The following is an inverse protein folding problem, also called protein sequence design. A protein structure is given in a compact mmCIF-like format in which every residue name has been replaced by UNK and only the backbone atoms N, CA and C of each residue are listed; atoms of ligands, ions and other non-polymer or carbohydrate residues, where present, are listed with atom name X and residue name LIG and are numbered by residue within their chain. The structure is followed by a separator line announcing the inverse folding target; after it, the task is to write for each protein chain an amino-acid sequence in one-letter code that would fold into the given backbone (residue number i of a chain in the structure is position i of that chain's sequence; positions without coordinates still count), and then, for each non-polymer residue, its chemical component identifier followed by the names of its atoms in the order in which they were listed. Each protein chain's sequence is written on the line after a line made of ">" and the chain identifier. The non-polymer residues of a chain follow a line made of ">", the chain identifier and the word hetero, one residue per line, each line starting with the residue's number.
data_IF_392614807816
#
_entry.id   IF_392614807816
#
_cell.length_a   1.000
_cell.length_b   1.000
_cell.length_c   1.000
_cell.angle_alpha   90.00
_cell.angle_beta   90.00
_cell.angle_gamma   90.00
#
_symmetry.space_group_name_H-M   'P 1'
#
loop_
_entity.id
_entity.type
_entity.pdbx_description
1 polymer ?
#
# COMPACT_ATOMS: atom_id res chain seq x y z
N UNK A 1 -28.71 -1.76 11.87
CA UNK A 1 -29.09 -0.54 12.11
C UNK A 1 -27.51 0.32 11.28
N UNK A 2 -27.57 0.24 10.15
CA UNK A 2 -25.86 1.04 9.45
C UNK A 2 -25.69 1.91 10.55
N UNK A 3 -24.06 1.89 11.23
CA UNK A 3 -23.65 3.16 11.77
C UNK A 3 -23.54 3.82 11.00
N UNK A 4 -24.11 5.59 11.95
CA UNK A 4 -24.47 6.77 11.89
C UNK A 4 -22.77 7.18 10.52
N UNK A 5 -21.86 6.92 11.75
CA UNK A 5 -20.45 7.09 11.24
C UNK A 5 -20.17 6.52 9.33
N UNK A 6 -20.72 5.47 9.17
CA UNK A 6 -20.94 5.09 7.97
C UNK A 6 -21.48 5.56 6.55
N UNK A 7 -22.51 5.93 6.89
CA UNK A 7 -23.50 7.15 6.41
C UNK A 7 -23.01 8.07 5.76
N UNK A 8 -22.31 8.71 6.88
CA UNK A 8 -21.70 10.00 6.80
C UNK A 8 -20.79 10.19 5.85
N UNK A 9 -19.80 8.76 5.80
CA UNK A 9 -18.26 8.66 4.66
C UNK A 9 -18.78 9.00 3.65
N UNK A 10 -20.57 7.35 3.20
CA UNK A 10 -20.82 7.28 2.15
C UNK A 10 -21.15 9.41 1.54
N UNK A 11 -22.01 9.90 2.46
CA UNK A 11 -22.71 11.31 1.89
C UNK A 11 -21.00 12.23 1.57
N UNK A 12 -19.87 11.99 1.63
CA UNK A 12 -18.74 12.85 2.18
C UNK A 12 -18.49 12.38 0.49
N UNK A 13 -18.13 10.77 0.17
CA UNK A 13 -17.46 10.60 -0.75
C UNK A 13 -18.71 10.60 -1.82
N UNK A 14 -19.95 10.81 -1.86
CA UNK A 14 -20.83 10.76 -2.94
C UNK A 14 -20.20 12.42 -3.42
N UNK A 15 -20.65 13.11 -2.78
CA UNK A 15 -20.10 14.58 -2.81
C UNK A 15 -18.84 15.11 -3.36
N UNK A 16 -17.98 14.46 -3.17
CA UNK A 16 -16.92 14.31 -3.47
C UNK A 16 -16.30 14.98 -5.42
N UNK A 17 -15.67 15.86 -5.61
CA UNK A 17 -15.31 16.13 -6.70
C UNK A 17 -14.01 14.70 -6.94
N UNK A 18 -13.36 14.44 -5.95
CA UNK A 18 -12.13 13.24 -6.27
C UNK A 18 -12.07 12.79 -4.95
N UNK A 19 -11.27 11.38 -4.91
CA UNK A 19 -10.60 10.77 -4.00
C UNK A 19 -9.34 10.61 -3.60
N UNK A 20 -8.61 11.35 -3.26
CA UNK A 20 -7.28 10.76 -2.07
C UNK A 20 -7.22 9.99 -1.43
N UNK A 21 -6.61 8.58 -1.71
CA UNK A 21 -6.77 7.40 -0.98
C UNK A 21 -5.09 7.47 -0.35
N UNK A 22 -4.93 7.68 1.02
CA UNK A 22 -3.31 7.27 1.64
C UNK A 22 -3.60 5.58 2.30
N UNK A 23 -2.74 5.21 1.25
CA UNK A 23 -2.55 3.33 1.93
C UNK A 23 -1.13 3.26 2.71
N UNK A 24 -1.19 1.98 3.36
CA UNK A 24 0.18 1.26 4.33
C UNK A 24 0.03 -0.12 4.57
N UNK A 25 0.60 -0.16 5.32
CA UNK A 25 0.78 -1.75 5.48
C UNK A 25 -0.50 -2.56 6.63
N UNK A 26 -1.39 -2.01 6.82
CA UNK A 26 -2.68 -2.52 7.28
C UNK A 26 -3.83 -2.30 6.15
N UNK A 27 -3.47 -2.09 4.90
CA UNK A 27 -4.62 -2.34 4.14
C UNK A 27 -4.01 -4.04 3.37
N UNK A 28 -3.13 -4.44 3.11
CA UNK A 28 -1.90 -5.64 2.58
C UNK A 28 -2.52 -6.91 4.15
N UNK A 29 -2.24 -6.06 4.99
CA UNK A 29 -2.55 -7.05 6.49
C UNK A 29 -3.94 -7.54 6.52
N UNK A 30 -4.91 -6.62 5.74
CA UNK A 30 -6.86 -6.67 5.58
C UNK A 30 -6.97 -7.46 4.78
N UNK A 31 -6.17 -7.96 3.72
CA UNK A 31 -5.93 -8.92 2.43
C UNK A 31 -5.17 -10.48 2.93
N UNK A 32 -4.62 -10.38 4.17
CA UNK A 32 -3.76 -11.50 4.51
C UNK A 32 -2.28 -11.54 4.54
N UNK A 33 -1.63 -10.46 3.97
CA UNK A 33 -0.14 -10.39 3.57
C UNK A 33 0.31 -9.46 5.01
N UNK A 34 0.13 -9.87 6.10
CA UNK A 34 1.32 -9.50 7.27
C UNK A 34 2.67 -9.46 7.43
N UNK A 35 3.28 -8.40 7.16
CA UNK A 35 4.91 -8.51 6.95
C UNK A 35 5.36 -8.35 8.53
N UNK A 36 4.89 -7.99 9.12
CA UNK A 36 5.54 -8.23 10.68
C UNK A 36 4.93 -9.69 11.52
N UNK A 37 4.41 -10.33 11.07
CA UNK A 37 4.06 -11.43 11.41
C UNK A 37 4.07 -12.75 11.29
N UNK A 38 4.93 -13.79 12.69
CA UNK A 38 5.36 -15.00 12.18
C UNK A 38 3.97 -15.84 12.54
N UNK A 39 3.47 -15.84 11.23
CA UNK A 39 1.92 -16.70 10.46
C UNK A 39 2.13 -17.69 10.42
N UNK A 40 1.49 -18.60 9.89
CA UNK A 40 1.49 -19.57 9.40
C UNK A 40 1.87 -19.26 7.80
N UNK A 41 1.50 -18.32 6.85
CA UNK A 41 2.29 -17.77 5.90
C UNK A 41 3.38 -17.59 5.48
N UNK A 42 3.79 -17.00 6.53
CA UNK A 42 5.33 -16.54 6.65
C UNK A 42 6.29 -17.91 6.79
N UNK A 43 5.83 -18.58 7.81
CA UNK A 43 6.31 -20.05 7.84
C UNK A 43 6.76 -20.70 6.60
N UNK A 44 5.70 -21.23 6.03
CA UNK A 44 5.31 -21.76 4.88
C UNK A 44 6.95 -21.09 3.47
N UNK A 45 6.97 -20.16 3.50
CA UNK A 45 7.67 -19.07 2.80
C UNK A 45 8.69 -19.54 3.46
N UNK A 46 9.22 -18.97 4.11
CA UNK A 46 10.72 -18.65 4.81
C UNK A 46 10.79 -19.42 6.06
N UNK A 47 10.03 -20.55 6.31
CA UNK A 47 10.30 -21.06 7.53
C UNK A 47 12.25 -21.62 7.85
N UNK A 48 12.69 -22.19 6.45
CA UNK A 48 13.45 -22.61 6.62
C UNK A 48 14.61 -21.72 6.36
N UNK A 49 14.72 -20.61 5.76
CA UNK A 49 15.17 -19.51 5.91
C UNK A 49 15.22 -18.85 7.56
N UNK A 50 14.15 -18.76 8.22
CA UNK A 50 13.80 -18.95 9.58
C UNK A 50 14.93 -19.49 10.78
N UNK A 51 14.87 -20.87 10.12
CA UNK A 51 15.88 -22.09 11.06
C UNK A 51 17.19 -21.44 10.74
N UNK A 52 17.55 -20.87 9.81
CA UNK A 52 19.10 -20.63 8.82
C UNK A 52 19.34 -19.61 9.79
N UNK A 53 18.67 -18.24 9.56
CA UNK A 53 18.92 -17.32 9.94
C UNK A 53 18.40 -16.52 11.15
N UNK A 54 17.62 -16.71 11.49
CA UNK A 54 16.74 -16.34 12.89
C UNK A 54 15.75 -15.44 12.83
N UNK A 55 15.57 -15.01 11.79
CA UNK A 55 14.56 -13.48 11.18
C UNK A 55 13.37 -13.82 11.60
N UNK A 56 11.81 -13.63 12.01
CA UNK A 56 11.24 -13.83 12.95
C UNK A 56 9.76 -13.47 11.86
N UNK A 57 9.72 -12.49 10.55
CA UNK A 57 8.63 -11.72 10.09
C UNK A 57 9.67 -11.32 8.69
N UNK A 58 8.62 -10.81 7.60
CA UNK A 58 9.39 -10.50 6.25
C UNK A 58 10.27 -9.13 6.61
N UNK A 59 9.90 -8.16 7.44
CA UNK A 59 10.27 -7.25 7.59
C UNK A 59 11.80 -7.35 7.96
N UNK A 60 12.09 -8.09 9.07
CA UNK A 60 13.31 -8.67 9.69
C UNK A 60 14.09 -9.63 8.44
N UNK A 61 13.15 -10.01 7.70
CA UNK A 61 14.21 -11.05 6.81
C UNK A 61 14.50 -10.15 5.71
N UNK A 62 14.13 -8.38 5.38
CA UNK A 62 14.37 -7.72 4.48
C UNK A 62 15.32 -7.15 5.02
N UNK A 63 15.45 -6.36 6.33
CA UNK A 63 17.08 -5.99 6.55
C UNK A 63 17.80 -6.68 6.99
N UNK A 64 17.69 -7.95 6.64
CA UNK A 64 18.64 -9.08 7.47
C UNK A 64 19.94 -8.75 6.65
N UNK A 65 21.44 -8.99 7.15
CA UNK A 65 22.51 -9.00 6.92
C UNK A 65 23.15 -10.71 6.36
N UNK A 66 22.26 -10.88 5.13
CA UNK A 66 22.78 -12.30 4.65
C UNK A 66 24.08 -12.52 4.02
N UNK A 67 24.63 -13.74 4.52
CA UNK A 67 26.23 -14.16 4.95
C UNK A 67 26.58 -13.55 3.26
N UNK A 68 25.27 -13.96 2.00
CA UNK A 68 26.22 -14.25 0.93
C UNK A 68 25.40 -13.73 -0.23
N UNK A 69 25.03 -12.89 -1.05
CA UNK A 69 24.13 -12.24 -1.96
C UNK A 69 23.26 -13.00 -2.81
N UNK A 70 23.92 -14.36 -3.04
CA UNK A 70 22.92 -15.15 -3.13
C UNK A 70 21.59 -15.65 -2.34
N UNK A 71 21.88 -15.56 -0.97
CA UNK A 71 20.88 -16.08 0.20
C UNK A 71 19.59 -14.49 -0.01
N UNK A 72 20.66 -13.34 -0.12
CA UNK A 72 19.64 -12.02 0.19
C UNK A 72 18.26 -12.58 -1.51
N UNK A 73 19.08 -12.43 -2.56
CA UNK A 73 18.52 -12.80 -3.71
C UNK A 73 17.67 -14.07 -3.22
N UNK A 74 17.94 -15.18 -3.29
CA UNK A 74 16.95 -16.62 -2.74
C UNK A 74 15.90 -15.89 -1.46
N UNK A 75 15.76 -14.83 -0.85
CA UNK A 75 14.90 -14.09 0.03
C UNK A 75 14.18 -13.55 -0.42
N UNK A 76 14.75 -12.27 -1.43
CA UNK A 76 13.48 -11.38 -2.29
C UNK A 76 13.18 -12.00 -3.55
N UNK A 77 13.74 -13.51 -4.25
CA UNK A 77 12.66 -13.89 -4.98
C UNK A 77 11.79 -14.79 -4.77
N UNK A 78 11.93 -15.07 -3.25
CA UNK A 78 10.56 -15.86 -2.75
C UNK A 78 9.46 -14.82 -2.22
N UNK A 79 10.17 -13.62 -1.92
CA UNK A 79 9.41 -12.43 -1.07
C UNK A 79 8.63 -11.98 -2.53
N UNK A 80 9.18 -11.77 -3.58
CA UNK A 80 8.19 -11.38 -5.03
C UNK A 80 7.78 -11.94 -5.47
N UNK A 81 7.90 -13.45 -5.33
CA UNK A 81 6.97 -14.73 -6.09
C UNK A 81 5.74 -14.48 -5.18
N UNK A 82 5.95 -14.84 -3.82
CA UNK A 82 4.61 -14.88 -3.20
C UNK A 82 3.69 -13.36 -2.96
N UNK A 83 3.94 -12.44 -2.41
CA UNK A 83 3.59 -11.35 -2.40
C UNK A 83 3.49 -10.65 -4.07
N UNK A 84 3.58 -10.90 -4.81
CA UNK A 84 3.34 -10.18 -5.93
C UNK A 84 3.30 -11.03 -7.28
N UNK A 85 4.02 -11.96 -7.66
CA UNK A 85 3.53 -12.92 -8.80
C UNK A 85 2.15 -13.62 -8.61
N UNK A 86 2.12 -14.18 -7.63
CA UNK A 86 1.42 -15.12 -7.30
C UNK A 86 0.20 -14.84 -6.24
N UNK A 87 -0.16 -13.29 -6.18
CA UNK A 87 -0.83 -12.19 -6.19
C UNK A 87 -2.22 -12.62 -6.61
N UNK A 88 -3.50 -12.72 -6.24
CA UNK A 88 -4.77 -12.23 -6.67
C UNK A 88 -5.67 -11.53 -6.19
N UNK A 89 -6.31 -10.64 -6.20
CA UNK A 89 -7.15 -9.74 -6.27
C UNK A 89 -8.23 -9.83 -5.18
N UNK A 90 -7.88 -9.49 -3.92
CA UNK A 90 -8.87 -10.04 -3.02
C UNK A 90 -10.35 -9.29 -2.68
N UNK A 91 -11.34 -9.56 -1.84
CA UNK A 91 -12.58 -8.73 -1.79
C UNK A 91 -12.44 -7.16 -1.45
N UNK A 92 -11.33 -7.53 -0.56
CA UNK A 92 -10.64 -5.83 -0.12
C UNK A 92 -10.75 -5.37 -1.40
N UNK A 93 -10.25 -5.29 -1.93
CA UNK A 93 -9.92 -4.41 -3.28
C UNK A 93 -10.51 -4.15 -4.27
N UNK A 94 -11.63 -5.34 -4.22
CA UNK A 94 -12.72 -5.00 -4.63
C UNK A 94 -13.51 -4.23 -4.40
N UNK A 95 -13.92 -4.33 -3.39
CA UNK A 95 -14.53 -2.93 -2.72
C UNK A 95 -14.08 -1.88 -2.58
N UNK A 96 -12.78 -1.15 -2.34
CA UNK A 96 -11.92 -0.71 -2.34
C UNK A 96 -12.35 0.36 -3.99
N UNK A 97 -12.73 -0.45 -5.19
CA UNK A 97 -12.67 -0.05 -6.88
C UNK A 97 -14.28 -0.05 -6.57
N UNK A 98 -15.30 -0.65 -5.43
CA UNK A 98 -16.86 0.23 -5.29
C UNK A 98 -16.54 1.36 -5.10
N UNK A 99 -16.12 1.40 -4.21
CA UNK A 99 -15.88 2.98 -3.46
C UNK A 99 -15.50 4.01 -3.93
N UNK A 100 -14.34 4.05 -4.83
CA UNK A 100 -13.78 4.29 -5.59
C UNK A 100 -14.54 5.11 -6.89
N UNK A 101 -15.54 4.12 -7.55
CA UNK A 101 -15.90 4.53 -8.26
C UNK A 101 -16.05 4.72 -9.91
N UNK A 102 -16.68 5.84 -10.28
CA UNK A 102 -16.21 6.66 -11.62
C UNK A 102 -15.52 7.93 -11.00
N UNK A 103 -15.49 8.57 -9.90
CA UNK A 103 -14.50 9.19 -9.44
C UNK A 103 -12.97 9.51 -10.17
N UNK A 104 -12.26 10.82 -10.12
CA UNK A 104 -11.32 10.95 -10.51
C UNK A 104 -10.66 10.59 -8.87
N UNK A 105 -9.67 10.19 -9.01
CA UNK A 105 -8.67 9.35 -7.74
C UNK A 105 -7.31 9.32 -8.09
N UNK A 106 -6.54 9.66 -6.60
CA UNK A 106 -5.47 9.23 -7.11
C UNK A 106 -4.83 8.46 -5.49
N UNK A 107 -3.79 7.43 -5.61
CA UNK A 107 -3.27 6.40 -4.36
C UNK A 107 -1.94 6.90 -4.03
N UNK A 108 -1.88 7.71 -2.68
CA UNK A 108 -0.36 7.05 -2.48
C UNK A 108 -0.38 6.44 -1.41
N UNK A 109 0.67 5.53 -1.40
CA UNK A 109 1.35 4.27 -0.84
C UNK A 109 2.36 4.01 -0.30
N UNK A 110 2.39 3.77 1.08
CA UNK A 110 4.04 3.05 1.17
C UNK A 110 4.12 1.72 0.77
N UNK A 111 3.16 0.77 0.69
CA UNK A 111 3.40 -0.27 -0.08
C UNK A 111 3.89 -0.66 -1.15
N UNK A 112 4.87 -1.15 -1.10
CA UNK A 112 5.31 -1.51 -2.81
C UNK A 112 5.11 -3.04 -3.14
N UNK A 113 4.09 -3.24 -2.84
CA UNK A 113 3.20 -4.52 -3.17
C UNK A 113 3.19 -4.82 -4.50
N UNK A 114 3.04 -3.93 -5.00
CA UNK A 114 1.89 -3.92 -6.68
C UNK A 114 0.33 -4.62 -5.85
N UNK A 115 -0.32 -4.26 -5.40
CA UNK A 115 -1.61 -5.23 -4.90
C UNK A 115 -2.77 -4.47 -5.87
N UNK A 116 -2.25 -2.86 -5.47
CA UNK A 116 -3.39 -1.90 -5.89
C UNK A 116 -3.43 -2.22 -7.47
N UNK A 117 -1.96 -1.59 -8.13
CA UNK A 117 -1.95 -2.34 -9.56
C UNK A 117 -2.73 -3.66 -10.62
N UNK A 118 -2.16 -4.45 -9.68
CA UNK A 118 -2.91 -5.73 -10.01
C UNK A 118 -4.11 -6.25 -9.83
N UNK A 119 -5.13 -5.57 -8.82
CA UNK A 119 -6.42 -5.24 -8.71
C UNK A 119 -7.35 -4.09 -9.80
N UNK A 120 -6.45 -3.79 -10.38
CA UNK A 120 -6.94 -2.93 -11.60
C UNK A 120 -6.91 -1.38 -11.66
N UNK A 121 -6.40 -0.58 -10.51
CA UNK A 121 -6.07 0.50 -9.78
C UNK A 121 -5.23 1.09 -11.44
N UNK A 122 -5.22 2.38 -12.15
CA UNK A 122 -4.48 2.70 -13.01
C UNK A 122 -3.01 3.11 -12.20
N UNK A 123 -1.69 2.27 -12.81
CA UNK A 123 -0.77 2.48 -12.23
C UNK A 123 -0.12 4.32 -12.32
N UNK A 124 -0.77 4.74 -13.38
CA UNK A 124 -0.21 6.66 -13.45
C UNK A 124 -1.23 6.89 -12.23
N UNK A 125 -2.05 6.48 -11.60
CA UNK A 125 -2.76 7.08 -10.66
C UNK A 125 -2.15 6.30 -8.99
N UNK A 126 -1.01 6.03 -9.00
CA UNK A 126 -0.50 5.42 -7.75
C UNK A 126 1.20 5.84 -7.90
N UNK A 127 1.39 6.70 -6.33
CA UNK A 127 2.72 7.04 -5.97
C UNK A 127 2.83 5.77 -4.90
N UNK A 128 4.08 4.96 -4.95
CA UNK A 128 4.86 4.37 -3.77
C UNK A 128 5.47 4.97 -3.77
N UNK A 129 5.91 5.54 -2.23
CA UNK A 129 6.40 6.25 -1.92
C UNK A 129 8.18 6.20 -1.10
N UNK A 130 8.08 4.47 -0.89
CA UNK A 130 9.01 3.86 -0.29
C UNK A 130 9.08 2.98 -1.85
N UNK A 131 9.64 2.93 -2.99
CA UNK A 131 9.65 1.99 -4.01
C UNK A 131 8.90 0.84 -4.22
N UNK A 132 9.13 -0.24 -5.09
CA UNK A 132 8.60 -1.28 -5.43
C UNK A 132 8.79 -2.73 -4.65
N UNK A 133 8.38 -3.56 -4.55
CA UNK A 133 9.00 -4.99 -3.81
C UNK A 133 9.98 -5.32 -4.92
N UNK A 134 9.71 -5.30 -5.73
CA UNK A 134 10.22 -6.26 -7.06
C UNK A 134 11.47 -5.77 -7.82
N UNK A 135 12.01 -4.68 -6.77
CA UNK A 135 13.22 -3.94 -7.02
C UNK A 135 13.62 -3.52 -5.36
N UNK A 136 15.05 -4.68 -4.94
CA UNK A 136 15.80 -4.44 -4.05
C UNK A 136 16.49 -3.09 -3.68
N UNK A 137 15.92 -1.96 -5.10
CA UNK A 137 17.55 -0.96 -4.78
C UNK A 137 16.29 0.15 -5.17
N UNK A 138 14.56 -0.01 -5.37
CA UNK A 138 13.77 0.77 -5.61
C UNK A 138 13.76 1.84 -4.76
N UNK A 139 14.00 3.61 -5.60
CA UNK A 139 13.61 4.43 -5.04
C UNK A 139 12.16 4.95 -5.91
N UNK A 140 11.59 6.41 -4.85
CA UNK A 140 10.12 6.40 -5.43
C UNK A 140 10.89 7.36 -6.69
N UNK A 141 9.45 6.73 -7.80
CA UNK A 141 9.68 6.98 -8.90
C UNK A 141 9.38 8.88 -8.89
N UNK A 142 10.19 10.12 -9.82
CA UNK A 142 10.17 11.37 -9.22
C UNK A 142 8.72 11.60 -10.55
N UNK A 143 8.53 10.41 -11.41
CA UNK A 143 7.38 10.91 -12.68
C UNK A 143 6.01 10.58 -12.03
N UNK A 144 5.75 9.77 -11.00
CA UNK A 144 4.59 9.27 -10.35
C UNK A 144 4.71 10.61 -9.13
N UNK A 145 5.43 11.29 -8.56
CA UNK A 145 5.53 12.37 -7.73
C UNK A 145 5.39 13.23 -8.36
N UNK A 146 5.42 13.86 -10.01
CA UNK A 146 5.11 14.73 -10.54
C UNK A 146 3.66 14.84 -10.79
N UNK A 147 2.82 13.68 -10.81
CA UNK A 147 1.32 13.03 -11.22
C UNK A 147 0.51 13.42 -9.90
N UNK A 148 1.04 13.16 -8.69
CA UNK A 148 0.68 13.22 -7.32
C UNK A 148 0.40 14.63 -7.29
N UNK A 149 1.80 15.65 -7.44
CA UNK A 149 1.59 17.06 -7.36
C UNK A 149 0.47 17.63 -7.97
N UNK A 150 0.70 16.80 -9.23
CA UNK A 150 -0.76 17.60 -10.12
C UNK A 150 -1.85 17.26 -9.84
N UNK A 151 -2.17 16.41 -9.20
CA UNK A 151 -3.37 16.04 -9.04
C UNK A 151 -3.62 16.71 -8.01
N UNK A 152 -2.82 17.12 -6.79
CA UNK A 152 -3.22 17.65 -5.77
C UNK A 152 -3.67 19.17 -6.02
N UNK A 153 -2.61 19.46 -6.99
CA UNK A 153 -3.10 21.39 -7.78
C UNK A 153 -4.56 21.27 -8.52
N UNK A 154 -5.04 20.09 -9.40
CA UNK A 154 -6.06 20.27 -9.93
C UNK A 154 -7.24 20.22 -9.12
N UNK A 155 -7.03 19.78 -8.23
CA UNK A 155 -8.50 19.93 -6.74
C UNK A 155 -8.30 20.62 -5.15
N UNK A 156 -7.39 21.70 -5.93
CA UNK A 156 -7.02 22.46 -4.98
C UNK A 156 -8.47 23.65 -4.95
N UNK A 157 -9.33 23.80 -3.68
CA UNK A 157 -10.37 24.82 -3.78
C UNK A 157 -11.56 24.00 -4.00
N UNK A 158 -11.43 22.50 -4.24
CA UNK A 158 -12.42 21.66 -4.58
C UNK A 158 -12.73 20.46 -3.25
N UNK A 159 -14.06 19.91 -3.39
CA UNK A 159 -14.53 18.88 -2.86
C UNK A 159 -13.44 17.73 -2.85
N UNK A 160 -12.21 17.42 -1.95
CA UNK A 160 -11.68 16.38 -2.11
C UNK A 160 -11.68 15.59 -0.88
N UNK A 161 -11.85 14.53 -1.26
CA UNK A 161 -12.19 13.22 0.22
C UNK A 161 -10.57 12.65 0.34
N UNK A 162 -10.02 12.20 1.81
CA UNK A 162 -9.25 11.54 2.27
C UNK A 162 -9.54 10.59 2.79
N UNK A 163 -9.23 9.34 2.25
CA UNK A 163 -9.53 7.84 2.84
C UNK A 163 -7.66 7.50 2.88
N UNK A 164 -7.45 7.34 4.36
CA UNK A 164 -7.19 6.72 5.43
C UNK A 164 -7.05 4.67 5.51
N UNK A 165 -6.48 4.52 4.79
CA UNK A 165 -6.36 2.93 4.57
C UNK A 165 -4.98 2.20 4.84
N UNK A 166 -5.42 1.35 6.18
CA UNK A 166 -4.44 0.71 7.15
C UNK A 166 -3.35 1.75 7.54
N UNK A 167 -3.17 2.91 7.96
CA UNK A 167 -2.10 3.65 8.49
C UNK A 167 -1.65 3.80 9.64
N UNK A 168 -0.89 3.00 10.23
CA UNK A 168 -0.93 3.36 11.51
C UNK A 168 -0.59 3.91 12.76
N UNK A 169 -1.08 4.37 13.45
CA UNK A 169 -0.68 5.55 14.15
C UNK A 169 0.69 6.98 14.52
N UNK A 170 1.23 5.34 14.44
CA UNK A 170 3.14 5.81 14.44
C UNK A 170 3.36 6.28 12.71
N UNK A 171 2.69 6.21 11.77
CA UNK A 171 3.12 6.08 10.65
C UNK A 171 3.22 7.59 9.80
N UNK A 172 4.31 8.72 10.28
CA UNK A 172 3.99 10.04 9.64
C UNK A 172 4.25 10.17 8.35
N UNK A 173 4.74 9.37 7.53
CA UNK A 173 5.59 9.67 6.80
C UNK A 173 4.25 9.64 5.60
N UNK A 174 3.39 8.80 5.43
CA UNK A 174 1.81 9.28 4.62
C UNK A 174 1.37 10.43 5.15
N UNK A 175 0.75 10.06 6.70
CA UNK A 175 0.15 10.93 7.16
C UNK A 175 0.29 12.71 6.82
N UNK A 176 1.96 12.81 7.18
CA UNK A 176 2.38 14.32 6.70
C UNK A 176 2.20 14.82 5.46
N UNK A 177 2.27 14.20 4.28
CA UNK A 177 1.69 14.40 3.16
C UNK A 177 0.34 15.07 3.31
N UNK A 178 -0.26 13.93 3.83
CA UNK A 178 -2.04 14.12 3.20
C UNK A 178 -2.56 15.21 3.95
N UNK A 179 -2.13 15.18 5.70
CA UNK A 179 -2.14 16.49 6.30
C UNK A 179 -1.25 17.90 6.36
N UNK A 180 -0.17 17.71 5.64
CA UNK A 180 0.00 19.22 4.89
C UNK A 180 -0.72 19.90 3.81
N UNK A 181 -1.52 18.93 3.33
CA UNK A 181 -2.72 19.80 2.05
C UNK A 181 -3.90 19.35 2.89
N UNK A 182 -4.23 20.15 4.21
CA UNK A 182 -5.75 20.49 4.26
C UNK A 182 -6.16 21.00 3.93
N UNK A 183 -7.03 20.30 2.72
CA UNK A 183 -8.28 21.01 2.14
C UNK A 183 -9.28 21.90 3.17
N UNK A 184 -9.71 22.97 3.08
CA UNK A 184 -10.31 23.81 3.74
C UNK A 184 -11.98 23.29 2.75
#
# INVERSE_FOLDING_TARGET
>A
MMNANITIAQEWIAQADAILIGASNGLSIAEGYHIFANNEMFRRQFGDMQQQYGFRNVVEGLYFQYPTAEARLEFHRRLVKFWVDDYEPSQVMHDLMKVVGQKDYFILTSNGDLHLEKSGFDEKRIFEIEGVMTDLFAEPDPKKEALFRRFLAKYSGKKLVVLELGIGSRNRLIKQILHRHRFC
#
